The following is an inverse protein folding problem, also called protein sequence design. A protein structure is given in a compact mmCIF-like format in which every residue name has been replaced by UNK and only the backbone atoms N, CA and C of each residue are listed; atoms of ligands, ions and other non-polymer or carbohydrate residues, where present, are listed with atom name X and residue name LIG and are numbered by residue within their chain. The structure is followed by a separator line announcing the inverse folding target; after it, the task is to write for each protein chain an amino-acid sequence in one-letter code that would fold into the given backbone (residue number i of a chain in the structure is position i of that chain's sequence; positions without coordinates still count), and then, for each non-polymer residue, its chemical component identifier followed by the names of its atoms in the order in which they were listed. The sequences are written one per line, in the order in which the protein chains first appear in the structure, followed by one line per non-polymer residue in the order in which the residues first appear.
data_IF_197170295501
#
_entry.id   IF_197170295501
#
_cell.length_a   1.000
_cell.length_b   1.000
_cell.length_c   1.000
_cell.angle_alpha   90.00
_cell.angle_beta   90.00
_cell.angle_gamma   90.00
#
_symmetry.space_group_name_H-M   'P 1'
#
loop_
_entity.id
_entity.type
_entity.pdbx_description
1 polymer ?
#
# COMPACT_ATOMS: atom_id res chain seq x y z
N UNK A 1 -4.87 -4.89 -14.73
CA UNK A 1 -5.53 -3.77 -14.34
C UNK A 1 -6.59 -4.06 -15.37
N UNK A 2 -8.15 -3.13 -14.97
CA UNK A 2 -9.00 -3.30 -15.97
C UNK A 2 -8.97 -2.27 -16.58
N UNK A 3 -10.20 -2.18 -17.63
CA UNK A 3 -10.39 -1.04 -18.80
C UNK A 3 -10.55 -0.07 -18.18
N UNK A 4 -11.83 -0.08 -17.37
CA UNK A 4 -12.66 0.88 -16.38
C UNK A 4 -11.29 1.92 -15.23
N UNK A 5 -10.47 1.00 -14.79
CA UNK A 5 -9.52 1.56 -13.59
C UNK A 5 -8.41 2.65 -14.55
N UNK A 6 -7.90 2.14 -15.68
CA UNK A 6 -6.87 2.63 -16.78
C UNK A 6 -7.52 4.31 -17.09
N UNK A 7 -9.18 4.71 -17.88
CA UNK A 7 -9.89 5.71 -17.63
C UNK A 7 -9.29 6.25 -16.44
N UNK A 8 -10.29 5.65 -15.32
CA UNK A 8 -10.12 6.63 -14.17
C UNK A 8 -8.33 6.98 -14.02
N UNK A 9 -7.64 6.51 -13.88
CA UNK A 9 -6.27 6.75 -13.89
C UNK A 9 -5.89 8.21 -14.84
N UNK A 10 -6.30 8.00 -16.06
CA UNK A 10 -6.05 8.86 -16.98
C UNK A 10 -7.04 10.24 -16.84
N UNK A 11 -8.34 10.12 -15.96
CA UNK A 11 -8.62 11.45 -16.06
C UNK A 11 -8.65 12.11 -15.02
N UNK A 12 -7.50 11.36 -13.16
CA UNK A 12 -7.21 11.68 -12.09
C UNK A 12 -5.85 12.65 -12.85
N UNK A 13 -5.04 12.01 -13.28
CA UNK A 13 -3.35 12.40 -13.48
C UNK A 13 -3.51 14.10 -13.69
N UNK A 14 -4.31 14.14 -14.54
CA UNK A 14 -4.54 16.18 -14.91
C UNK A 14 -5.24 16.54 -14.21
N UNK A 15 -6.18 15.94 -13.46
CA UNK A 15 -7.47 16.65 -12.54
C UNK A 15 -7.22 17.23 -11.03
N UNK A 16 -6.62 16.47 -10.82
CA UNK A 16 -6.20 15.94 -9.50
C UNK A 16 -7.28 14.71 -8.68
N UNK A 17 -7.65 14.79 -7.90
CA UNK A 17 -8.17 14.23 -6.90
C UNK A 17 -8.20 15.04 -5.43
N UNK A 18 -9.11 15.20 -4.34
CA UNK A 18 -9.38 15.00 -2.96
C UNK A 18 -8.59 13.87 -2.61
N UNK A 19 -7.11 13.62 -2.28
CA UNK A 19 -6.62 13.03 -1.42
C UNK A 19 -5.77 13.68 -0.07
N UNK A 20 -6.08 13.42 1.41
CA UNK A 20 -5.48 14.11 2.78
C UNK A 20 -4.36 13.83 2.59
N UNK A 21 -3.69 15.01 2.90
CA UNK A 21 -1.76 15.30 2.85
C UNK A 21 -1.32 14.04 3.80
N UNK A 22 -2.54 13.91 5.06
CA UNK A 22 -2.13 12.41 6.33
C UNK A 22 -2.59 11.07 5.46
N UNK A 23 -3.03 10.97 4.72
CA UNK A 23 -2.94 9.49 3.76
C UNK A 23 -1.48 9.03 3.59
N UNK A 24 -0.47 7.70 4.50
CA UNK A 24 0.25 7.55 4.05
C UNK A 24 0.28 6.26 2.44
N UNK A 25 0.90 6.35 1.72
CA UNK A 25 1.05 5.78 0.62
C UNK A 25 2.60 5.42 0.16
N UNK A 26 3.01 4.36 -0.16
CA UNK A 26 4.15 4.03 -1.04
C UNK A 26 4.21 3.01 -2.38
N UNK A 27 5.22 3.55 -2.76
CA UNK A 27 5.19 2.05 -3.98
C UNK A 27 5.44 1.01 -3.58
N UNK A 28 4.98 -0.24 -4.24
CA UNK A 28 5.76 -1.12 -4.52
C UNK A 28 7.09 -0.95 -6.05
N UNK A 29 8.23 -1.42 -5.27
CA UNK A 29 9.38 -1.72 -6.10
C UNK A 29 9.80 -2.93 -6.47
N UNK A 30 9.80 -3.59 -5.84
CA UNK A 30 10.35 -5.34 -5.90
C UNK A 30 8.92 -5.86 -5.88
N UNK A 31 8.94 -7.07 -6.63
CA UNK A 31 8.27 -7.65 -7.51
C UNK A 31 8.12 -8.93 -6.14
N UNK A 32 6.52 -9.51 -5.91
CA UNK A 32 5.73 -9.63 -4.95
C UNK A 32 6.08 -9.38 -3.77
N UNK A 33 5.97 -8.34 -3.46
CA UNK A 33 5.83 -7.33 -2.14
C UNK A 33 4.69 -7.07 -1.81
N UNK A 34 3.37 -6.89 -2.79
CA UNK A 34 2.11 -6.47 -2.53
C UNK A 34 1.68 -7.12 -1.28
N UNK A 35 1.63 -7.75 -0.57
CA UNK A 35 1.27 -8.17 0.39
C UNK A 35 1.71 -7.36 1.55
N UNK A 36 3.06 -7.15 2.07
CA UNK A 36 3.96 -6.29 2.43
C UNK A 36 3.64 -4.62 2.65
N UNK A 37 3.16 -4.26 1.55
CA UNK A 37 2.87 -3.25 0.82
C UNK A 37 1.73 -2.94 1.56
N UNK A 38 0.58 -3.88 0.87
CA UNK A 38 -0.63 -4.01 1.62
C UNK A 38 -1.02 -3.86 3.36
N UNK A 39 -0.34 -4.69 3.88
CA UNK A 39 -0.30 -5.02 5.43
C UNK A 39 0.61 -3.38 5.86
N UNK A 40 1.62 -2.99 5.61
CA UNK A 40 2.12 -1.40 5.45
C UNK A 40 1.19 -0.42 5.58
N UNK A 41 0.44 -0.15 4.15
CA UNK A 41 -0.82 0.45 4.16
C UNK A 41 -1.45 0.51 4.78
N UNK A 42 -2.40 -0.71 5.37
CA UNK A 42 -3.43 -0.86 6.70
C UNK A 42 -2.78 -0.20 7.42
N UNK A 43 -1.80 -0.65 8.30
CA UNK A 43 -0.88 -0.27 9.62
C UNK A 43 -0.81 1.24 9.90
N UNK A 44 0.18 1.50 8.84
CA UNK A 44 0.15 2.89 8.80
C UNK A 44 -0.93 4.01 8.43
N UNK A 45 -2.08 3.73 7.83
CA UNK A 45 -3.00 4.35 7.57
C UNK A 45 -3.74 4.59 9.32
N UNK A 46 -3.71 3.74 9.87
CA UNK A 46 -4.55 3.57 11.42
C UNK A 46 -3.21 3.51 12.24
N UNK A 47 -2.48 3.84 12.70
CA UNK A 47 -1.30 3.97 13.80
C UNK A 47 -1.72 4.39 15.03
N UNK A 48 -3.12 5.20 15.14
CA UNK A 48 -3.31 5.73 16.25
C UNK A 48 -4.42 5.23 16.49
N UNK A 49 -4.88 3.69 15.79
CA UNK A 49 -5.54 2.32 16.57
C UNK A 49 -4.53 0.91 16.77
N UNK A 50 -3.41 1.04 16.46
CA UNK A 50 -2.46 0.23 16.72
C UNK A 50 -1.69 0.10 18.17
N UNK A 51 -1.36 -0.99 18.76
CA UNK A 51 -0.32 -1.03 19.73
C UNK A 51 0.84 -1.69 19.17
N UNK A 52 1.99 -1.05 19.21
CA UNK A 52 2.67 -1.62 18.60
C UNK A 52 4.51 -2.26 20.15
N UNK A 53 4.58 -3.24 20.04
CA UNK A 53 5.58 -3.72 20.82
C UNK A 53 7.18 -3.31 21.08
N UNK A 54 7.72 -2.82 22.05
CA UNK A 54 9.10 -1.97 22.27
C UNK A 54 10.10 -2.38 21.24
N UNK A 55 10.54 -1.76 20.05
CA UNK A 55 11.56 -2.15 18.95
C UNK A 55 10.74 -2.56 18.43
N UNK A 56 9.58 -2.63 18.07
CA UNK A 56 9.23 -2.97 16.84
C UNK A 56 9.79 -2.21 15.46
N UNK A 57 10.20 -3.23 14.38
CA UNK A 57 10.32 -3.14 13.16
C UNK A 57 9.92 -2.04 12.34
N UNK A 58 8.69 -2.79 12.30
CA UNK A 58 7.32 -1.84 11.10
C UNK A 58 7.16 -0.87 12.10
N UNK A 59 7.05 -0.29 13.26
CA UNK A 59 6.95 1.06 13.56
C UNK A 59 8.14 1.91 13.10
N UNK A 60 9.63 1.54 13.73
CA UNK A 60 10.63 2.19 13.12
C UNK A 60 10.30 2.68 11.60
N UNK A 61 10.15 1.79 10.59
CA UNK A 61 9.85 1.77 9.35
C UNK A 61 8.92 2.68 8.83
N UNK A 62 7.68 2.90 9.63
CA UNK A 62 6.53 4.15 9.60
C UNK A 62 7.11 5.35 10.58
N UNK A 63 7.77 5.38 11.05
CA UNK A 63 8.13 6.48 11.67
C UNK A 63 8.93 7.56 10.79
N UNK A 64 9.06 7.40 9.57
CA UNK A 64 9.39 8.06 8.54
C UNK A 64 8.54 9.32 8.42
N UNK A 65 9.37 10.77 8.41
CA UNK A 65 8.48 11.50 8.70
C UNK A 65 7.82 11.87 6.97
N UNK A 66 6.46 12.28 7.21
CA UNK A 66 5.30 12.54 6.59
C UNK A 66 5.87 13.04 5.41
N UNK A 67 7.11 13.91 4.76
CA UNK A 67 7.72 14.69 3.86
C UNK A 67 8.73 13.24 2.75
N UNK A 68 9.16 12.04 3.38
CA UNK A 68 9.78 11.14 2.93
C UNK A 68 8.67 10.81 1.48
N UNK A 69 8.75 10.77 0.08
CA UNK A 69 8.20 10.41 -0.58
C UNK A 69 7.96 9.09 -0.90
N UNK A 70 6.71 8.77 -1.74
CA UNK A 70 6.36 7.15 -1.65
C UNK A 70 7.21 6.26 -1.91
N UNK A 71 8.42 6.55 -3.02
CA UNK A 71 9.47 5.76 -3.56
C UNK A 71 10.55 5.28 -2.28
N UNK A 72 10.61 6.68 -1.32
CA UNK A 72 11.78 6.48 -0.51
C UNK A 72 11.33 5.72 0.66
N UNK A 73 9.75 5.73 1.18
CA UNK A 73 9.03 5.19 1.97
C UNK A 73 9.30 3.26 1.27
N UNK A 74 8.95 3.41 0.30
CA UNK A 74 9.17 2.27 -0.49
C UNK A 74 10.59 1.18 0.10
N UNK A 75 11.79 2.09 -0.61
CA UNK A 75 13.34 1.83 -0.31
C UNK A 75 13.68 1.51 1.26
N UNK A 76 13.02 2.21 2.30
CA UNK A 76 13.42 1.72 3.25
C UNK A 76 12.66 0.43 3.84
N UNK A 77 11.52 0.40 3.79
CA UNK A 77 10.85 -0.36 3.82
C UNK A 77 11.66 -2.02 3.80
N UNK A 78 11.92 -2.20 2.48
CA UNK A 78 12.77 -2.91 1.53
C UNK A 78 14.37 -3.01 2.21
N UNK A 79 14.61 -2.24 2.32
CA UNK A 79 16.30 -2.14 2.83
C UNK A 79 16.35 -2.57 4.52
N UNK A 80 15.03 -2.39 5.01
CA UNK A 80 15.53 -3.39 6.53
C UNK A 80 15.41 -4.51 6.40
N UNK A 81 16.44 -5.07 6.63
CA UNK A 81 16.94 -6.65 6.88
C UNK A 81 15.82 -7.37 7.18
N UNK A 82 15.19 -7.00 8.41
CA UNK A 82 14.40 -7.58 9.49
C UNK A 82 13.28 -7.75 8.74
N UNK A 83 12.47 -6.58 8.23
CA UNK A 83 11.21 -6.55 7.86
C UNK A 83 11.37 -7.82 6.10
N UNK A 84 12.53 -7.84 5.66
CA UNK A 84 12.68 -8.63 4.22
C UNK A 84 12.57 -10.61 4.87
N UNK A 85 13.43 -10.47 6.51
CA UNK A 85 13.28 -11.89 6.53
C UNK A 85 12.24 -12.86 7.06
N UNK A 86 11.33 -11.69 7.70
CA UNK A 86 9.79 -12.14 8.56
C UNK A 86 9.16 -12.12 7.03
N UNK A 87 9.61 -11.49 5.98
CA UNK A 87 8.30 -11.63 5.07
C UNK A 87 8.69 -13.03 4.09
N UNK A 88 10.27 -13.34 3.67
CA UNK A 88 10.59 -14.64 3.46
C UNK A 88 9.87 -15.75 3.98
N UNK A 89 10.27 -15.48 5.47
CA UNK A 89 9.21 -16.66 6.42
C UNK A 89 8.10 -16.59 6.54
N UNK A 90 7.46 -16.21 6.22
CA UNK A 90 6.23 -15.90 6.14
C UNK A 90 5.61 -16.12 4.58
N UNK A 91 6.37 -16.02 3.53
CA UNK A 91 5.77 -16.96 2.75
C UNK A 91 5.93 -18.52 2.22
N UNK A 92 6.63 -18.74 2.91
CA UNK A 92 6.62 -20.42 3.24
C UNK A 92 5.84 -20.73 4.17
N UNK A 93 4.82 -20.09 4.53
CA UNK A 93 3.61 -20.31 5.75
C UNK A 93 2.66 -20.31 4.90
N UNK A 94 1.74 -21.44 4.45
CA UNK A 94 0.20 -21.83 4.13
C UNK A 94 0.16 -23.12 3.61
N UNK A 95 -0.95 -23.49 2.91
CA UNK A 95 -1.52 -24.50 2.57
C UNK A 95 -1.51 -25.11 0.62
N UNK A 96 -0.84 -23.84 0.11
CA UNK A 96 -0.02 -24.47 -1.39
C UNK A 96 1.44 -23.47 -0.94
N UNK A 97 2.38 -24.43 -1.34
CA UNK A 97 3.80 -23.81 -1.46
C UNK A 97 4.19 -23.11 -2.14
N UNK A 98 4.55 -22.16 -1.80
CA UNK A 98 5.14 -21.10 -2.39
C UNK A 98 5.81 -20.57 -3.64
N UNK A 99 4.46 -20.38 -4.56
CA UNK A 99 5.11 -20.29 -5.96
C UNK A 99 6.71 -19.76 -6.22
N UNK A 100 7.57 -20.00 -7.39
CA UNK A 100 8.45 -20.03 -7.61
C UNK A 100 8.38 -18.52 -7.94
N UNK A 101 10.02 -17.98 -7.58
CA UNK A 101 9.94 -16.96 -7.50
C UNK A 101 9.86 -15.88 -8.77
N UNK A 102 9.94 -16.55 -9.87
CA UNK A 102 9.89 -15.68 -11.24
C UNK A 102 8.46 -16.23 -12.08
N UNK A 103 7.60 -16.97 -11.14
CA UNK A 103 6.00 -17.18 -11.26
C UNK A 103 5.09 -15.87 -11.47
N UNK A 104 4.72 -15.02 -12.38
CA UNK A 104 3.38 -14.03 -12.15
C UNK A 104 2.48 -14.30 -11.47
N UNK A 105 2.74 -14.57 -10.46
CA UNK A 105 1.08 -13.87 -9.33
C UNK A 105 0.51 -12.91 -9.73
N UNK A 106 -0.79 -13.20 -10.80
CA UNK A 106 -1.42 -12.60 -10.64
C UNK A 106 -2.48 -11.98 -10.43
N UNK A 107 -2.29 -12.15 -8.84
CA UNK A 107 -3.36 -11.71 -7.87
C UNK A 107 -2.66 -10.71 -7.14
N UNK A 108 -3.33 -9.28 -6.78
CA UNK A 108 -2.40 -8.29 -6.71
C UNK A 108 -3.27 -8.03 -4.79
N UNK A 109 -2.26 -7.75 -4.21
CA UNK A 109 -2.97 -7.13 -2.84
C UNK A 109 -3.08 -5.70 -2.77
N UNK A 110 -4.37 -5.20 -2.22
CA UNK A 110 -4.55 -3.58 -2.35
C UNK A 110 -4.96 -3.53 -0.88
N UNK A 111 -4.72 -2.66 -0.37
CA UNK A 111 -5.53 -1.89 0.66
C UNK A 111 -6.65 -0.73 0.45
N UNK A 112 -7.96 -0.62 1.37
CA UNK A 112 -8.54 0.21 1.23
C UNK A 112 -8.37 0.73 2.86
N UNK A 113 -8.57 2.01 2.69
CA UNK A 113 -8.29 2.47 4.35
C UNK A 113 -9.36 4.22 4.17
N UNK A 114 -9.45 4.54 5.39
CA UNK A 114 -10.65 5.69 5.46
C UNK A 114 -9.48 6.68 6.20
N UNK A 115 -9.11 7.24 6.07
CA UNK A 115 -8.22 8.96 6.33
C UNK A 115 -9.29 9.89 6.30
N UNK A 116 -9.90 10.53 7.59
CA UNK A 116 -10.95 11.62 7.19
C UNK A 116 -11.26 12.00 6.22
N UNK A 117 -12.43 10.96 5.63
CA UNK A 117 -12.97 11.12 4.63
C UNK A 117 -13.53 9.84 3.73
N UNK A 118 -13.47 10.08 2.51
CA UNK A 118 -13.99 8.48 1.59
C UNK A 118 -12.74 7.57 1.83
N UNK A 119 -13.11 6.42 1.67
CA UNK A 119 -12.03 4.64 1.06
C UNK A 119 -11.14 5.60 -0.13
N UNK A 120 -10.17 5.38 0.27
CA UNK A 120 -8.77 5.50 -0.44
C UNK A 120 -8.27 4.11 -0.72
N UNK A 121 -8.27 3.67 -1.89
CA UNK A 121 -7.23 2.31 -2.60
C UNK A 121 -5.73 2.80 -2.51
N UNK A 122 -5.13 2.27 -1.96
CA UNK A 122 -3.88 1.96 -1.43
C UNK A 122 -3.26 0.62 -2.54
N UNK A 123 -2.97 1.07 -3.92
CA UNK A 123 -2.24 -0.10 -5.01
C UNK A 123 -0.41 0.55 -4.92
N UNK A 124 0.74 -0.16 -4.46
CA UNK A 124 1.66 0.38 -4.33
C UNK A 124 2.49 -0.04 -6.15
N UNK A 125 1.65 -0.32 -7.03
CA UNK A 125 1.61 -0.40 -8.19
C UNK A 125 1.27 0.55 -9.03
N UNK A 126 0.61 1.80 -8.38
CA UNK A 126 -0.41 2.59 -9.07
C UNK A 126 0.82 3.66 -8.91
N UNK A 127 0.69 5.23 -9.43
CA UNK A 127 1.54 6.01 -8.76
C UNK A 127 0.87 6.99 -8.29
N UNK A 128 -0.25 6.52 -7.52
CA UNK A 128 -0.63 7.44 -6.35
C UNK A 128 -2.30 6.67 -5.89
N UNK A 129 -2.03 7.41 -4.56
CA UNK A 129 -3.80 6.72 -3.74
C UNK A 129 -4.95 6.75 -4.94
N UNK A 130 -5.93 6.19 -4.95
CA UNK A 130 -7.59 6.18 -5.88
C UNK A 130 -8.31 6.73 -4.71
N UNK A 131 -8.85 7.75 -4.70
CA UNK A 131 -10.16 8.51 -3.74
C UNK A 131 -11.09 7.56 -4.52
N UNK A 132 -12.38 7.15 -3.52
CA UNK A 132 -13.24 6.10 -4.14
C UNK A 132 -14.37 7.05 -3.78
N UNK A 133 -14.31 8.23 -3.48
CA UNK A 133 -15.86 9.08 -2.89
C UNK A 133 -16.05 10.10 -3.69
N UNK A 134 -17.13 10.26 -4.09
CA UNK A 134 -18.06 11.58 -4.97
C UNK A 134 -17.62 11.09 -6.22
N UNK A 135 -18.23 10.43 -7.10
CA UNK A 135 -18.95 10.66 -8.04
C UNK A 135 -20.45 11.17 -7.74
N UNK A 136 -20.17 12.83 -8.72
CA UNK A 136 -21.22 13.36 -8.82
C UNK A 136 -22.62 12.55 -9.09
N UNK A 137 -23.47 12.99 -7.84
CA UNK A 137 -24.79 12.06 -8.53
C UNK A 137 -25.10 11.03 -9.34
N UNK A 138 -24.99 9.85 -8.74
CA UNK A 138 -25.71 9.02 -9.31
C UNK A 138 -25.56 7.46 -8.93
N UNK A 139 -25.88 7.37 -7.76
CA UNK A 139 -26.12 6.01 -6.79
C UNK A 139 -27.25 6.02 -5.72
N UNK A 140 -28.31 6.28 -5.99
CA UNK A 140 -29.67 6.38 -5.14
C UNK A 140 -30.39 6.15 -6.06
#
# INVERSE_FOLDING_TARGET
MTYPEQKRRKKIKPQGQDVKSSVCFMKQTISNTCGAAGLTHAIANNEDKMRFEPGSTLKKSLEAPVSVSPEERARRLESEGATRATRETSAHEGQPEAPNTDEKANLPFIAFVHVDGPPCELDGRKPFPMNHGGAGDETL
#
